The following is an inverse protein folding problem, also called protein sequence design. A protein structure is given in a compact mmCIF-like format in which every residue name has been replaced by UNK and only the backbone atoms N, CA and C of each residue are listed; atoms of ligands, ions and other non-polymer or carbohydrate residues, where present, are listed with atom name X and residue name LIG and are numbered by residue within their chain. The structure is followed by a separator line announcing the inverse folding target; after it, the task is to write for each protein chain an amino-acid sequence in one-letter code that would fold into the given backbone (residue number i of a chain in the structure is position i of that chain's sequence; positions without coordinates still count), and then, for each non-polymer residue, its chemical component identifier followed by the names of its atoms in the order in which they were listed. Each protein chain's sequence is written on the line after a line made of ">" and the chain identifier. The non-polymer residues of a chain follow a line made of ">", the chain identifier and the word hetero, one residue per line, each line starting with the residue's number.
data_IF_750569573025
#
_entry.id   IF_750569573025
#
_cell.length_a   1.000
_cell.length_b   1.000
_cell.length_c   1.000
_cell.angle_alpha   90.00
_cell.angle_beta   90.00
_cell.angle_gamma   90.00
#
_symmetry.space_group_name_H-M   'P 1'
#
loop_
_entity.id
_entity.type
_entity.pdbx_description
1 polymer ?
#
# COMPACT_ATOMS: atom_id res chain seq x y z
N UNK A 1 23.88 -10.44 -15.55
CA UNK A 1 23.80 -11.18 -14.44
C UNK A 1 23.50 -12.17 -14.72
N UNK A 2 23.96 -13.17 -13.40
CA UNK A 2 23.98 -14.52 -13.81
C UNK A 2 22.66 -14.97 -13.67
N UNK A 3 21.82 -15.21 -14.43
CA UNK A 3 20.06 -15.66 -13.95
C UNK A 3 20.37 -17.10 -12.37
N UNK A 4 21.25 -17.43 -12.83
CA UNK A 4 21.06 -18.79 -11.72
C UNK A 4 21.80 -18.64 -10.15
N UNK A 5 21.64 -17.53 -10.01
CA UNK A 5 22.42 -17.00 -8.44
C UNK A 5 21.37 -16.71 -7.72
N UNK A 6 20.20 -17.56 -7.94
CA UNK A 6 19.34 -17.55 -6.77
C UNK A 6 18.88 -16.53 -6.33
N UNK A 7 19.30 -15.46 -6.62
CA UNK A 7 18.82 -13.86 -6.04
C UNK A 7 17.57 -13.39 -7.50
N UNK A 8 16.94 -12.25 -6.88
CA UNK A 8 15.95 -12.08 -7.41
C UNK A 8 16.16 -10.96 -8.84
N UNK A 9 15.86 -11.22 -9.89
CA UNK A 9 16.21 -10.12 -11.09
C UNK A 9 15.77 -8.72 -10.46
N UNK A 10 16.94 -7.85 -10.76
CA UNK A 10 16.68 -6.53 -10.57
C UNK A 10 16.43 -5.48 -11.79
N UNK A 11 15.29 -4.88 -12.14
CA UNK A 11 15.24 -4.31 -13.48
C UNK A 11 15.86 -2.86 -13.78
N UNK A 12 16.07 -2.53 -12.65
CA UNK A 12 17.02 -1.02 -12.34
C UNK A 12 17.56 -1.04 -11.09
N UNK A 13 18.42 -0.01 -10.81
CA UNK A 13 19.41 0.09 -9.84
C UNK A 13 19.66 1.62 -10.06
N UNK A 14 19.04 2.68 -9.63
CA UNK A 14 20.13 4.06 -9.26
C UNK A 14 20.63 4.32 -8.10
N UNK A 15 21.69 4.74 -7.95
CA UNK A 15 22.46 5.40 -6.74
C UNK A 15 22.79 6.90 -6.64
N UNK A 16 22.15 7.57 -6.23
CA UNK A 16 22.14 9.07 -5.73
C UNK A 16 23.02 9.17 -4.51
N UNK A 17 24.29 10.27 -4.47
CA UNK A 17 24.95 10.46 -3.67
C UNK A 17 24.96 12.32 -4.03
N UNK A 18 25.07 13.07 -2.72
CA UNK A 18 25.12 14.76 -2.70
C UNK A 18 24.44 15.05 -4.04
N UNK A 19 23.37 14.75 -3.86
CA UNK A 19 22.06 14.78 -5.43
C UNK A 19 22.66 15.07 -6.58
N UNK A 20 23.85 14.05 -6.58
CA UNK A 20 24.55 13.66 -8.14
C UNK A 20 24.42 12.32 -7.87
N UNK A 21 23.68 11.75 -9.46
CA UNK A 21 23.82 10.21 -9.92
C UNK A 21 25.05 9.86 -9.99
N UNK A 22 25.56 8.83 -9.07
CA UNK A 22 27.04 8.19 -9.11
C UNK A 22 27.28 6.31 -10.01
N UNK A 23 26.18 5.80 -9.86
CA UNK A 23 25.76 5.02 -10.54
C UNK A 23 24.38 5.18 -10.90
N UNK A 24 24.15 4.05 -12.27
CA UNK A 24 23.22 3.30 -12.93
C UNK A 24 22.82 2.44 -13.38
N UNK A 25 21.75 1.53 -13.57
CA UNK A 25 22.23 0.08 -14.13
C UNK A 25 20.94 -0.56 -14.68
N UNK A 26 20.24 -1.03 -16.14
CA UNK A 26 18.97 -1.20 -15.98
C UNK A 26 19.16 -2.65 -16.96
N UNK A 27 17.95 -3.58 -16.66
CA UNK A 27 18.42 -4.83 -16.69
C UNK A 27 16.97 -5.29 -18.09
N UNK A 28 16.72 -6.38 -17.94
CA UNK A 28 15.46 -6.64 -19.22
C UNK A 28 14.28 -6.92 -18.52
N UNK A 29 13.29 -5.77 -19.58
CA UNK A 29 11.68 -6.11 -19.24
C UNK A 29 11.24 -7.22 -19.14
N UNK A 30 10.92 -7.55 -18.26
CA UNK A 30 9.91 -9.15 -18.31
C UNK A 30 8.79 -8.96 -17.87
N UNK A 31 8.28 -10.12 -18.03
CA UNK A 31 6.73 -10.35 -17.86
C UNK A 31 6.65 -10.79 -16.34
N UNK A 32 5.11 -11.49 -16.19
CA UNK A 32 5.36 -12.19 -14.60
C UNK A 32 6.17 -13.48 -14.71
N UNK A 33 6.68 -13.94 -15.69
CA UNK A 33 6.93 -15.64 -15.92
C UNK A 33 8.22 -15.11 -15.71
N UNK A 34 8.99 -14.15 -16.21
CA UNK A 34 10.52 -14.09 -15.98
C UNK A 34 10.56 -13.57 -17.88
N UNK A 35 10.50 -14.35 -19.03
CA UNK A 35 10.10 -13.85 -20.29
C UNK A 35 11.13 -11.88 -20.38
N UNK A 36 12.15 -12.44 -21.27
CA UNK A 36 12.02 -10.72 -21.74
C UNK A 36 10.91 -10.07 -22.87
N UNK A 37 10.48 -9.19 -22.55
CA UNK A 37 9.24 -8.47 -23.47
C UNK A 37 9.81 -7.12 -23.84
N UNK A 38 9.38 -6.83 -24.92
CA UNK A 38 9.76 -5.25 -25.11
C UNK A 38 11.08 -4.90 -25.47
N UNK A 39 10.90 -3.51 -25.40
CA UNK A 39 12.54 -2.98 -25.31
C UNK A 39 12.83 -3.15 -23.70
N UNK A 40 14.46 -3.06 -23.38
CA UNK A 40 14.77 -3.09 -22.24
C UNK A 40 15.00 -1.88 -21.10
N UNK A 41 14.86 -2.22 -20.17
CA UNK A 41 14.76 -0.87 -19.43
C UNK A 41 15.27 -0.43 -19.42
N UNK A 42 15.25 1.27 -19.32
CA UNK A 42 15.98 2.36 -19.39
C UNK A 42 15.18 3.35 -18.67
N UNK A 43 16.28 4.61 -18.45
CA UNK A 43 15.78 5.69 -17.51
C UNK A 43 14.44 6.56 -17.36
N UNK A 44 13.97 6.21 -18.81
CA UNK A 44 12.30 6.68 -18.73
C UNK A 44 11.31 5.52 -18.97
N UNK A 45 12.09 4.14 -18.55
CA UNK A 45 10.83 3.15 -18.58
C UNK A 45 9.77 3.47 -17.07
N UNK A 46 8.57 3.35 -17.39
CA UNK A 46 7.68 3.27 -15.71
C UNK A 46 8.00 1.56 -14.95
N UNK A 47 8.07 1.15 -14.01
CA UNK A 47 7.91 0.18 -13.22
C UNK A 47 7.18 0.24 -12.23
N UNK A 48 6.64 -0.87 -11.98
CA UNK A 48 5.07 -0.93 -11.23
C UNK A 48 6.71 -0.75 -9.39
N UNK A 49 5.63 0.30 -8.84
CA UNK A 49 5.95 0.48 -7.54
C UNK A 49 5.61 -0.12 -6.40
N UNK A 50 5.03 -1.15 -6.80
CA UNK A 50 4.37 -1.91 -5.50
C UNK A 50 3.97 -0.97 -4.13
N UNK A 51 4.11 -1.56 -3.40
CA UNK A 51 4.09 -0.73 -1.98
C UNK A 51 5.13 0.61 -1.76
N UNK A 52 5.98 0.52 -2.38
CA UNK A 52 6.38 2.09 -2.48
C UNK A 52 5.48 3.31 -2.75
N UNK A 53 4.11 3.10 -3.60
CA UNK A 53 3.38 3.92 -3.67
C UNK A 53 2.51 4.13 -2.23
N UNK A 54 2.89 3.39 -1.04
CA UNK A 54 2.42 4.18 0.57
C UNK A 54 3.37 5.52 0.92
N UNK A 55 4.05 5.20 0.35
CA UNK A 55 5.42 6.42 0.78
C UNK A 55 4.93 7.58 0.29
N UNK A 56 4.51 7.74 -1.12
CA UNK A 56 3.46 8.81 -1.89
C UNK A 56 2.75 9.32 -1.25
N UNK A 57 1.41 8.44 -1.11
CA UNK A 57 0.42 8.96 -0.41
C UNK A 57 0.94 9.55 0.97
N UNK A 58 1.62 8.99 1.78
CA UNK A 58 2.35 9.69 2.88
C UNK A 58 2.92 10.87 3.01
N UNK A 59 3.21 11.34 1.93
CA UNK A 59 3.91 12.81 1.61
C UNK A 59 2.74 13.64 1.07
N UNK A 60 1.81 13.27 0.22
CA UNK A 60 0.77 13.79 0.21
C UNK A 60 0.02 14.12 1.63
N UNK A 61 -0.34 13.52 2.29
CA UNK A 61 -0.82 13.34 3.93
C UNK A 61 -0.50 14.39 4.19
N UNK A 62 1.11 14.14 4.66
CA UNK A 62 2.70 15.40 5.54
C UNK A 62 1.69 16.70 4.88
N UNK A 63 1.66 16.69 3.36
CA UNK A 63 1.20 18.43 2.63
C UNK A 63 -0.19 18.53 3.41
N UNK A 64 -1.12 17.72 3.53
CA UNK A 64 -2.34 18.41 3.75
C UNK A 64 -2.51 18.19 5.47
N UNK A 65 -1.63 17.93 6.24
CA UNK A 65 -1.17 18.04 7.43
C UNK A 65 -0.28 19.56 7.95
N UNK A 66 0.13 19.78 7.37
CA UNK A 66 0.56 21.53 6.96
C UNK A 66 -0.46 22.59 6.89
N UNK A 67 -1.17 21.95 5.58
CA UNK A 67 -2.38 22.87 5.47
C UNK A 67 -3.25 23.39 6.26
N UNK A 68 -3.26 22.11 7.58
CA UNK A 68 -4.20 22.01 8.86
C UNK A 68 -5.75 21.57 7.88
N UNK A 69 -5.60 20.92 6.58
CA UNK A 69 -6.58 20.09 6.96
C UNK A 69 -7.09 18.59 6.96
N UNK A 70 -5.81 18.28 7.66
CA UNK A 70 -6.07 16.42 8.24
C UNK A 70 -5.05 17.06 9.49
N UNK A 71 -5.67 16.06 10.52
CA UNK A 71 -4.65 16.00 11.82
C UNK A 71 -4.60 14.44 12.34
N UNK A 72 -3.39 14.51 12.58
CA UNK A 72 -3.04 13.05 12.54
C UNK A 72 -3.32 12.21 13.57
N UNK A 73 -3.64 12.72 15.26
CA UNK A 73 -3.74 12.69 16.32
C UNK A 73 -5.53 12.42 16.65
N UNK A 74 -5.77 13.04 15.62
CA UNK A 74 -7.59 13.24 15.72
C UNK A 74 -8.17 11.54 15.11
N UNK A 75 -9.55 11.26 14.86
CA UNK A 75 -10.18 10.33 14.74
C UNK A 75 -10.18 10.47 12.83
N UNK A 76 -10.00 9.20 12.35
CA UNK A 76 -10.05 9.75 11.02
C UNK A 76 -11.34 9.48 10.32
N UNK A 77 -11.37 10.66 8.84
CA UNK A 77 -12.24 11.25 8.73
C UNK A 77 -13.50 9.93 7.69
N UNK A 78 -13.25 8.96 7.92
CA UNK A 78 -13.85 7.82 7.54
C UNK A 78 -15.47 7.57 7.39
N UNK A 79 -16.33 7.85 6.40
CA UNK A 79 -17.57 8.12 6.16
C UNK A 79 -18.59 7.23 7.33
N UNK A 80 -17.78 6.12 6.95
CA UNK A 80 -18.37 4.77 7.18
C UNK A 80 -18.43 4.55 8.58
N UNK A 81 -17.52 5.13 9.38
CA UNK A 81 -17.57 5.28 10.87
C UNK A 81 -18.09 6.15 11.91
N UNK A 82 -19.36 5.97 12.32
CA UNK A 82 -20.38 6.98 12.72
C UNK A 82 -20.44 6.68 14.22
N UNK A 83 -21.38 7.52 15.09
CA UNK A 83 -21.68 7.23 16.77
C UNK A 83 -22.11 5.92 16.88
N UNK A 84 -20.92 5.10 17.54
CA UNK A 84 -21.56 4.08 18.34
C UNK A 84 -20.82 2.90 17.44
N UNK A 85 -19.90 3.18 16.27
CA UNK A 85 -18.55 2.25 15.47
C UNK A 85 -17.48 2.60 16.50
N UNK A 86 -16.88 1.17 17.06
CA UNK A 86 -15.88 1.01 17.62
C UNK A 86 -14.64 1.13 17.27
N UNK A 87 -14.67 1.61 15.64
CA UNK A 87 -13.93 2.26 14.51
C UNK A 87 -13.20 3.70 14.28
N UNK A 88 -14.85 4.00 14.97
CA UNK A 88 -14.67 5.80 15.03
C UNK A 88 -13.37 5.92 16.15
N UNK A 89 -12.82 5.13 16.78
CA UNK A 89 -12.08 5.84 17.70
C UNK A 89 -10.36 5.95 17.25
N UNK A 90 -10.18 4.85 15.73
CA UNK A 90 -9.55 4.92 14.87
C UNK A 90 -8.96 6.42 14.34
N UNK A 91 -7.46 6.34 14.75
CA UNK A 91 -6.65 7.88 14.35
C UNK A 91 -6.32 7.56 13.21
N UNK A 92 -5.89 9.02 12.68
CA UNK A 92 -5.09 9.00 11.32
C UNK A 92 -4.04 8.71 11.40
N UNK A 93 -3.52 9.07 12.59
CA UNK A 93 -2.00 8.88 12.69
C UNK A 93 -1.55 7.13 13.42
N UNK A 94 -2.83 6.02 13.60
CA UNK A 94 -3.07 4.82 13.61
C UNK A 94 -2.90 4.35 12.25
N UNK A 95 -3.64 4.57 11.29
CA UNK A 95 -4.25 4.94 10.02
C UNK A 95 -2.29 4.08 9.56
N UNK A 96 -1.65 5.88 9.86
CA UNK A 96 -0.66 5.63 8.84
C UNK A 96 0.31 4.57 9.63
N UNK A 97 0.15 4.36 10.34
CA UNK A 97 1.19 3.27 11.21
C UNK A 97 1.08 1.93 11.26
N UNK A 98 -0.41 1.98 10.32
CA UNK A 98 -0.82 0.44 10.20
C UNK A 98 -1.09 -0.21 11.79
N UNK A 99 -1.48 0.25 12.48
CA UNK A 99 -2.00 0.08 13.80
C UNK A 99 -4.08 0.17 13.51
N UNK A 100 -4.44 0.22 12.72
CA UNK A 100 -5.64 0.62 13.32
C UNK A 100 -6.66 -0.29 13.47
N UNK A 101 -6.22 -1.56 13.64
CA UNK A 101 -6.85 -2.79 14.38
C UNK A 101 -8.10 -3.15 13.64
N UNK A 102 -7.78 -3.32 12.19
CA UNK A 102 -8.86 -3.93 11.29
C UNK A 102 -8.72 -5.46 10.72
N UNK A 103 -9.40 -6.46 11.27
CA UNK A 103 -9.16 -7.41 10.02
C UNK A 103 -8.92 -7.59 8.96
N UNK A 104 -7.96 -7.22 8.45
CA UNK A 104 -6.92 -7.24 6.95
C UNK A 104 -6.24 -8.27 7.10
N UNK A 105 -6.60 -9.07 5.87
CA UNK A 105 -5.50 -10.39 5.60
C UNK A 105 -4.80 -10.09 3.99
N UNK A 106 -3.96 -9.35 4.36
CA UNK A 106 -2.52 -9.06 3.67
C UNK A 106 -2.01 -10.41 2.96
N UNK A 107 -2.48 -11.10 2.08
CA UNK A 107 -2.14 -12.40 1.73
C UNK A 107 -2.13 -12.69 0.27
N UNK A 108 -0.98 -12.98 -0.49
CA UNK A 108 -1.10 -13.00 -1.97
C UNK A 108 -0.52 -14.25 -2.23
N UNK A 109 -0.33 -15.86 -1.57
CA UNK A 109 -0.32 -16.63 -1.78
C UNK A 109 -1.22 -17.51 -2.41
N UNK A 110 -0.95 -17.92 -3.50
CA UNK A 110 -1.77 -19.06 -4.23
C UNK A 110 -2.31 -20.38 -3.52
N UNK A 111 -1.47 -20.81 -2.24
CA UNK A 111 -1.67 -21.86 -1.70
C UNK A 111 -1.65 -21.34 -0.62
N UNK A 112 -2.41 -20.84 0.33
CA UNK A 112 -2.83 -19.94 1.37
C UNK A 112 -3.74 -21.47 1.62
N UNK A 113 -3.43 -22.38 2.63
CA UNK A 113 -4.28 -22.99 3.60
C UNK A 113 -5.62 -22.93 2.72
N UNK A 114 -5.87 -23.97 1.49
CA UNK A 114 -7.01 -24.07 0.50
C UNK A 114 -8.17 -23.78 2.00
N UNK A 115 -8.48 -22.26 1.50
CA UNK A 115 -9.93 -21.57 1.97
C UNK A 115 -9.54 -20.07 2.97
N UNK A 116 -8.22 -19.34 2.72
CA UNK A 116 -7.60 -18.54 3.31
C UNK A 116 -7.97 -17.61 2.63
N UNK A 117 -8.65 -16.36 3.26
CA UNK A 117 -9.31 -15.26 2.48
C UNK A 117 -8.23 -14.57 2.40
N UNK A 118 -7.83 -13.77 0.83
CA UNK A 118 -7.00 -12.99 0.41
C UNK A 118 -7.91 -11.50 0.62
N UNK A 119 -7.80 -10.84 1.70
CA UNK A 119 -9.02 -9.70 1.37
C UNK A 119 -8.46 -8.58 0.18
N UNK A 120 -6.85 -8.69 -0.08
CA UNK A 120 -6.01 -7.71 -1.43
C UNK A 120 -6.46 -8.15 -2.62
N UNK A 121 -6.99 -9.80 -2.67
CA UNK A 121 -7.25 -9.74 -3.89
C UNK A 121 -8.72 -9.70 -4.15
N UNK A 122 -9.60 -9.98 -2.99
CA UNK A 122 -11.05 -9.51 -3.23
C UNK A 122 -11.28 -7.89 -3.44
N UNK A 123 -10.53 -7.06 -2.90
CA UNK A 123 -10.64 -5.77 -2.34
C UNK A 123 -10.05 -5.54 -4.11
N UNK A 124 -9.18 -5.56 -4.29
CA UNK A 124 -8.66 -5.10 -5.61
C UNK A 124 -9.38 -6.08 -7.05
N UNK A 125 -9.93 -7.13 -7.28
CA UNK A 125 -10.25 -7.79 -8.55
C UNK A 125 -11.70 -8.80 -8.11
N UNK A 126 -12.16 -8.47 -6.98
CA UNK A 126 -13.82 -9.08 -6.63
C UNK A 126 -14.30 -7.81 -6.13
N UNK A 127 -14.88 -8.38 -5.28
CA UNK A 127 -16.32 -7.42 -5.07
C UNK A 127 -15.86 -6.25 -4.20
N UNK A 128 -15.22 -5.91 -4.02
CA UNK A 128 -14.37 -4.55 -3.24
C UNK A 128 -14.02 -3.35 -4.60
N UNK A 129 -13.36 -4.43 -5.99
CA UNK A 129 -12.84 -3.73 -7.02
C UNK A 129 -13.77 -2.23 -7.07
N UNK A 130 -14.83 -1.82 -7.40
CA UNK A 130 -15.52 -0.69 -7.14
C UNK A 130 -15.41 0.20 -6.09
N UNK A 131 -15.05 -0.10 -4.95
CA UNK A 131 -14.83 0.97 -4.08
C UNK A 131 -13.90 0.27 -2.97
N UNK A 132 -12.77 0.23 -3.38
CA UNK A 132 -11.18 -0.12 -2.23
C UNK A 132 -11.31 -0.10 -0.91
N UNK A 133 -11.54 1.66 -1.29
CA UNK A 133 -11.62 2.46 0.87
C UNK A 133 -12.97 2.20 1.36
N UNK A 134 -13.98 1.88 0.91
CA UNK A 134 -14.97 1.25 1.39
C UNK A 134 -14.81 0.09 1.91
N UNK A 135 -14.60 -0.78 1.20
CA UNK A 135 -14.51 -2.45 1.45
C UNK A 135 -13.13 -2.67 2.83
N UNK A 136 -12.08 -1.71 2.47
CA UNK A 136 -10.99 -1.94 3.68
C UNK A 136 -11.59 -1.69 4.72
N UNK A 137 -12.33 -0.40 4.51
CA UNK A 137 -13.12 0.22 6.04
C UNK A 137 -14.26 -0.37 6.40
N UNK A 138 -14.97 -1.09 5.60
CA UNK A 138 -15.87 -2.24 6.17
C UNK A 138 -15.44 -3.42 7.14
N UNK A 139 -14.05 -3.60 7.27
CA UNK A 139 -13.74 -4.39 7.77
C UNK A 139 -13.94 -4.20 9.21
N UNK A 140 -14.50 -5.52 10.41
CA UNK A 140 -14.52 -5.32 11.47
C UNK A 140 -13.13 -5.16 12.43
N UNK A 141 -13.01 -4.39 13.80
CA UNK A 141 -11.75 -5.12 14.41
C UNK A 141 -11.35 -6.67 14.44
N UNK A 142 -9.84 -6.99 14.61
CA UNK A 142 -9.79 -8.03 15.39
C UNK A 142 -8.35 -7.62 16.23
N UNK A 143 -8.30 -6.30 16.71
CA UNK A 143 -7.87 -5.80 17.79
C UNK A 143 -8.18 -4.02 18.39
N UNK A 144 -7.85 -3.69 19.68
CA UNK A 144 -7.80 -2.27 20.25
C UNK A 144 -7.40 -1.38 18.86
N UNK A 145 -7.81 -0.24 18.50
CA UNK A 145 -6.97 0.49 17.65
C UNK A 145 -5.82 0.78 18.29
N UNK A 146 -4.30 0.78 17.63
CA UNK A 146 -3.23 1.27 18.12
C UNK A 146 -2.22 0.27 19.00
N UNK A 147 -3.24 -1.12 19.22
CA UNK A 147 -2.79 -2.01 19.84
C UNK A 147 -1.58 -3.10 19.18
N UNK A 148 -1.82 -3.14 17.81
CA UNK A 148 -1.16 -4.24 17.27
C UNK A 148 -0.76 -3.62 16.03
N UNK A 149 0.48 -4.12 14.86
CA UNK A 149 0.77 -3.30 14.12
C UNK A 149 0.18 -4.91 13.08
N UNK A 150 -0.62 -3.79 12.00
CA UNK A 150 -1.08 -5.21 11.00
C UNK A 150 -0.68 -4.70 9.60
N UNK A 151 0.50 -5.01 8.56
CA UNK A 151 0.91 -4.78 7.31
C UNK A 151 -0.41 -5.17 6.51
N UNK A 152 -0.91 -3.12 5.89
CA UNK A 152 -2.27 -3.48 5.21
C UNK A 152 -2.26 -2.94 4.25
N UNK A 153 -2.57 -3.64 2.82
CA UNK A 153 -2.62 -2.73 2.05
C UNK A 153 -4.61 -1.90 1.38
N UNK A 154 -5.56 -2.38 2.71
CA UNK A 154 -6.37 -1.85 2.87
C UNK A 154 -6.31 -0.67 3.48
N UNK A 155 -5.65 -0.54 4.26
CA UNK A 155 -5.07 0.87 5.24
C UNK A 155 -5.31 1.69 3.99
N UNK A 156 -4.03 1.75 3.43
CA UNK A 156 -3.86 2.77 2.53
C UNK A 156 -5.02 3.22 1.62
N UNK A 157 -5.42 2.24 1.19
CA UNK A 157 -7.01 2.62 0.52
C UNK A 157 -7.99 3.32 1.45
N UNK A 158 -7.92 3.06 2.57
CA UNK A 158 -8.42 4.05 3.49
C UNK A 158 -7.96 5.46 3.26
N UNK A 159 -6.87 5.48 3.23
CA UNK A 159 -6.22 6.89 3.35
C UNK A 159 -6.45 7.73 1.81
N UNK A 160 -6.29 6.31 1.09
CA UNK A 160 -6.01 7.34 -0.30
C UNK A 160 -7.75 7.83 -0.23
N UNK A 161 -8.70 7.30 0.41
CA UNK A 161 -10.33 7.63 0.36
C UNK A 161 -10.28 9.53 0.95
N UNK A 162 -9.30 9.14 1.70
CA UNK A 162 -9.43 10.19 2.85
C UNK A 162 -8.79 11.45 1.75
N UNK A 163 -7.96 11.11 1.78
CA UNK A 163 -7.09 11.94 0.81
C UNK A 163 -7.78 12.78 -0.25
N UNK A 164 -8.11 11.55 -1.21
CA UNK A 164 -9.50 12.46 -2.41
C UNK A 164 -10.81 13.05 -2.01
N UNK A 165 -11.12 12.73 -1.06
CA UNK A 165 -12.34 13.85 -0.11
C UNK A 165 -11.86 15.16 0.27
N UNK A 166 -10.18 15.31 1.31
CA UNK A 166 -10.14 16.15 2.16
C UNK A 166 -9.62 17.76 0.87
#
# INVERSE_FOLDING_TARGET
>A
MDPDSGHGRTRAVVVVQGGRLVAERYGDRTDAWGEVTGDPVGATTPLLSWSMAKSMLHAVVGMLVDEGRLHPGEPAPVPQWGEGDPRAAITLEQLLAMRDGLDFAEDYAPDGEAGAVSHVIEMLFGSGASDVAGFAASRPLAHEPGAAFNYSSGTSNIISGIVART
#
